data_IF_146019388263
#
_entry.id   IF_146019388263
#
_cell.length_a   1.000
_cell.length_b   1.000
_cell.length_c   1.000
_cell.angle_alpha   90.00
_cell.angle_beta   90.00
_cell.angle_gamma   90.00
#
_symmetry.space_group_name_H-M   'P 1'
#
loop_
_entity.id
_entity.type
_entity.pdbx_description
1 polymer ?
#
# COMPACT_ATOMS: atom_id res chain seq x y z
N UNK A 1 6.80 -22.81 -10.42
CA UNK A 1 6.94 -21.68 -10.17
C UNK A 1 7.14 -21.46 -8.94
N UNK A 2 8.74 -21.44 -8.51
CA UNK A 2 8.93 -21.04 -7.21
C UNK A 2 9.09 -20.14 -6.90
N UNK A 3 8.75 -19.14 -5.21
CA UNK A 3 9.15 -18.49 -4.69
C UNK A 3 10.47 -17.90 -4.88
N UNK A 4 11.77 -18.80 -4.97
CA UNK A 4 12.84 -18.78 -5.36
C UNK A 4 13.06 -17.79 -6.55
N UNK A 5 12.08 -18.31 -7.76
CA UNK A 5 12.32 -17.24 -8.62
C UNK A 5 12.37 -16.25 -8.78
N UNK A 6 12.05 -15.03 -8.02
CA UNK A 6 12.20 -13.97 -7.73
C UNK A 6 12.79 -13.35 -6.98
N UNK A 7 13.82 -14.52 -6.76
CA UNK A 7 15.16 -13.79 -5.19
C UNK A 7 16.24 -12.25 -6.99
N UNK A 8 16.66 -12.04 -5.70
CA UNK A 8 17.65 -11.23 -6.39
C UNK A 8 18.16 -10.51 -5.04
N UNK A 9 19.87 -10.16 -5.30
CA UNK A 9 20.50 -9.53 -3.88
C UNK A 9 20.20 -8.42 -3.61
N UNK A 10 19.74 -7.95 -2.30
CA UNK A 10 19.38 -6.71 -2.28
C UNK A 10 20.46 -6.17 -0.97
N UNK A 11 21.34 -5.07 -0.88
CA UNK A 11 21.68 -5.07 0.27
C UNK A 11 21.15 -4.01 0.65
N UNK A 12 20.79 -4.15 2.06
CA UNK A 12 20.53 -3.48 3.16
C UNK A 12 20.13 -2.35 3.14
N UNK A 13 21.45 -1.47 3.00
CA UNK A 13 21.80 0.11 2.93
C UNK A 13 20.91 0.70 1.92
N UNK A 14 20.48 0.00 0.53
CA UNK A 14 19.79 0.55 -0.53
C UNK A 14 18.36 0.81 -0.15
N UNK A 15 17.82 0.10 1.01
CA UNK A 15 16.11 0.50 2.09
C UNK A 15 16.30 1.67 2.42
N UNK A 16 15.61 2.29 1.70
CA UNK A 16 14.97 3.60 2.27
C UNK A 16 14.58 3.68 3.55
N UNK A 17 14.93 4.37 4.29
CA UNK A 17 14.54 4.48 6.14
C UNK A 17 14.01 5.98 5.83
N UNK A 18 13.91 6.97 5.53
CA UNK A 18 13.43 8.39 5.32
C UNK A 18 13.04 8.63 3.99
N UNK A 19 11.82 9.46 4.38
CA UNK A 19 11.71 10.04 2.65
C UNK A 19 12.46 10.94 2.44
N UNK A 20 12.78 11.57 0.38
CA UNK A 20 13.57 12.83 0.42
C UNK A 20 12.68 14.04 0.76
N UNK A 21 13.46 14.82 0.86
CA UNK A 21 13.02 16.39 0.91
C UNK A 21 11.78 16.55 0.05
N UNK A 22 12.21 16.77 -1.22
CA UNK A 22 11.10 17.02 -2.05
C UNK A 22 10.43 15.58 -2.57
N UNK A 23 9.28 15.26 -2.40
CA UNK A 23 8.51 13.98 -3.21
C UNK A 23 9.24 13.56 -4.94
N UNK A 24 8.83 14.28 -5.55
CA UNK A 24 8.89 14.45 -6.94
C UNK A 24 10.37 14.34 -7.50
N UNK A 25 11.28 14.06 -6.62
CA UNK A 25 12.68 14.29 -6.62
C UNK A 25 13.60 13.24 -6.62
N UNK A 26 12.49 12.18 -6.09
CA UNK A 26 12.92 10.62 -6.29
C UNK A 26 13.76 10.08 -7.74
N UNK A 27 14.36 9.44 -7.97
CA UNK A 27 14.60 8.67 -9.50
C UNK A 27 13.77 7.72 -9.78
N UNK A 28 13.45 8.11 -11.03
CA UNK A 28 12.03 6.92 -11.77
C UNK A 28 13.37 6.10 -12.81
N UNK A 29 12.90 5.01 -12.63
CA UNK A 29 13.27 3.84 -13.61
C UNK A 29 11.85 3.50 -14.92
N UNK A 30 12.38 3.92 -16.10
CA UNK A 30 11.72 3.50 -16.91
C UNK A 30 11.75 2.31 -17.47
N UNK A 31 10.92 1.52 -17.51
CA UNK A 31 11.20 -0.23 -17.81
C UNK A 31 9.88 -0.48 -19.47
N UNK A 32 10.91 -0.65 -20.36
CA UNK A 32 9.60 -0.66 -21.74
C UNK A 32 9.39 -2.44 -21.46
N UNK A 33 8.27 -2.61 -21.17
CA UNK A 33 8.15 -4.04 -20.93
C UNK A 33 7.85 -5.05 -22.29
N UNK A 34 8.18 -4.43 -22.69
CA UNK A 34 7.84 -5.48 -24.84
C UNK A 34 9.66 -5.65 -24.76
N UNK A 35 10.38 -4.66 -24.72
CA UNK A 35 11.71 -4.66 -25.15
C UNK A 35 12.26 -5.18 -23.96
N UNK A 36 12.42 -4.50 -22.79
CA UNK A 36 13.07 -4.66 -21.54
C UNK A 36 14.47 -3.39 -21.55
N UNK A 37 14.34 -2.50 -22.37
CA UNK A 37 14.73 -1.43 -22.40
C UNK A 37 14.58 -0.25 -21.31
N UNK A 38 15.41 -0.14 -20.23
CA UNK A 38 15.37 1.32 -19.38
C UNK A 38 16.52 2.38 -19.43
N UNK A 39 15.24 3.39 -19.39
CA UNK A 39 15.95 4.68 -18.61
C UNK A 39 16.08 5.44 -17.42
N UNK A 40 16.99 6.21 -16.96
CA UNK A 40 17.14 6.68 -15.66
C UNK A 40 16.78 8.14 -15.81
N UNK A 41 15.60 8.47 -14.90
CA UNK A 41 15.19 9.91 -14.76
C UNK A 41 14.60 10.25 -13.64
N UNK A 42 14.35 11.13 -12.77
CA UNK A 42 13.47 11.52 -11.56
C UNK A 42 12.12 11.79 -12.10
N UNK A 43 11.42 10.92 -10.98
CA UNK A 43 9.89 11.52 -10.77
C UNK A 43 8.94 12.30 -11.28
N UNK A 44 9.81 13.33 -11.17
CA UNK A 44 9.12 14.70 -11.78
C UNK A 44 9.03 14.78 -13.40
N UNK A 45 9.72 13.83 -14.14
CA UNK A 45 9.73 13.57 -15.50
C UNK A 45 9.08 12.53 -16.26
N UNK A 46 7.70 11.89 -15.42
CA UNK A 46 6.86 11.25 -15.29
C UNK A 46 6.23 11.60 -16.40
N UNK A 47 5.52 12.73 -15.76
CA UNK A 47 4.80 13.48 -17.12
C UNK A 47 4.86 13.38 -18.60
N UNK A 48 6.05 13.04 -18.63
CA UNK A 48 6.90 12.81 -20.63
C UNK A 48 6.50 11.50 -21.01
N UNK A 49 6.19 10.38 -20.01
CA UNK A 49 5.73 9.58 -20.21
C UNK A 49 3.87 9.30 -20.14
N UNK A 50 3.35 10.19 -19.96
CA UNK A 50 1.44 10.49 -20.32
C UNK A 50 0.94 10.90 -21.15
N UNK A 51 -0.05 10.75 -21.96
CA UNK A 51 -0.27 11.45 -23.18
C UNK A 51 -1.69 12.17 -22.34
N UNK A 52 -2.19 13.31 -23.20
CA UNK A 52 -3.40 13.42 -23.53
C UNK A 52 -4.66 12.24 -23.64
N UNK A 53 -5.61 12.36 -22.79
CA UNK A 53 -6.44 11.62 -23.00
C UNK A 53 -6.29 10.18 -21.77
N UNK A 54 -5.28 9.65 -21.88
CA UNK A 54 -4.63 8.91 -20.65
C UNK A 54 -5.45 9.01 -19.20
N UNK A 55 -5.44 8.14 -18.79
CA UNK A 55 -5.60 8.21 -16.86
C UNK A 55 -5.50 7.68 -15.83
N UNK A 56 -4.43 8.34 -15.18
CA UNK A 56 -4.07 7.91 -13.81
C UNK A 56 -4.94 7.46 -12.83
N UNK A 57 -5.42 5.87 -12.18
CA UNK A 57 -5.82 5.50 -11.27
C UNK A 57 -4.68 5.43 -10.04
N UNK A 58 -5.55 6.15 -8.84
CA UNK A 58 -4.23 6.33 -8.02
C UNK A 58 -5.41 5.45 -6.23
N UNK A 59 -4.82 4.80 -5.74
CA UNK A 59 -5.58 4.26 -4.19
C UNK A 59 -5.62 5.66 -3.13
N UNK A 60 -6.85 6.66 -3.10
CA UNK A 60 -6.94 7.36 -1.98
C UNK A 60 -7.02 6.88 -0.68
N UNK A 61 -6.96 5.71 -0.55
CA UNK A 61 -6.90 5.49 1.08
C UNK A 61 -5.74 6.36 2.22
N UNK A 62 -6.74 6.43 3.40
CA UNK A 62 -5.52 7.49 3.83
C UNK A 62 -5.20 6.02 5.36
N UNK A 63 -3.97 5.92 5.78
CA UNK A 63 -3.22 5.09 6.87
C UNK A 63 -3.86 5.79 8.16
N UNK A 64 -4.43 5.19 9.27
CA UNK A 64 -5.01 5.27 9.91
C UNK A 64 -3.21 5.19 11.12
N UNK A 65 -3.84 6.08 12.53
CA UNK A 65 -2.30 6.56 12.99
C UNK A 65 -3.15 5.24 14.41
N UNK A 66 -2.67 4.40 13.31
CA UNK A 66 -3.18 2.74 14.14
C UNK A 66 -2.14 2.24 15.32
N UNK A 67 -1.20 2.65 15.46
CA UNK A 67 -0.09 2.53 16.82
C UNK A 67 -0.28 2.72 17.72
N UNK A 68 -1.17 1.85 19.06
CA UNK A 68 -1.33 2.97 20.02
C UNK A 68 -0.16 2.24 21.19
N UNK A 69 0.38 3.34 21.86
CA UNK A 69 1.67 3.40 23.39
C UNK A 69 0.85 3.14 24.19
N UNK A 70 0.44 2.14 25.60
CA UNK A 70 0.26 2.22 26.41
C UNK A 70 0.96 1.88 27.47
N UNK A 71 -0.03 1.63 28.80
CA UNK A 71 0.89 1.03 30.10
C UNK A 71 -0.60 0.43 30.77
N UNK A 72 -0.21 -0.91 31.09
CA UNK A 72 -1.42 -1.90 32.19
C UNK A 72 -1.50 -0.94 33.53
N UNK A 73 -2.69 -1.21 34.41
CA UNK A 73 -2.80 -0.56 35.66
C UNK A 73 -1.50 -0.99 36.49
N UNK A 74 -0.57 -2.35 36.46
CA UNK A 74 0.32 -2.43 36.85
C UNK A 74 2.08 -2.10 36.40
N UNK A 75 1.75 -1.10 35.51
CA UNK A 75 2.80 0.08 35.00
C UNK A 75 3.70 -0.84 33.63
N UNK A 76 3.31 -1.92 33.42
CA UNK A 76 4.13 -2.53 32.06
C UNK A 76 3.32 -1.76 30.96
N UNK A 77 4.43 -1.52 30.39
CA UNK A 77 3.99 -0.90 28.62
C UNK A 77 3.85 -1.64 27.85
N UNK A 78 2.69 -1.36 26.96
CA UNK A 78 2.02 -2.36 26.29
C UNK A 78 1.84 -1.39 24.61
N UNK A 79 2.27 -2.44 23.23
CA UNK A 79 2.20 -1.26 22.20
C UNK A 79 0.54 -2.35 22.18
N UNK A 80 -0.53 -1.88 21.39
CA UNK A 80 -1.43 -2.13 20.68
C UNK A 80 -1.89 -1.53 19.48
N UNK A 81 -1.59 -2.19 18.56
CA UNK A 81 -1.83 -2.28 17.02
C UNK A 81 -3.27 -2.32 16.18
N UNK A 82 -4.26 -1.38 15.83
CA UNK A 82 -5.26 -1.72 15.56
C UNK A 82 -5.31 -2.05 14.05
N UNK A 83 -5.96 -3.39 13.57
CA UNK A 83 -5.88 -4.01 12.50
C UNK A 83 -7.31 -4.08 11.63
N UNK A 84 -8.37 -4.07 12.33
CA UNK A 84 -9.81 -4.23 12.06
C UNK A 84 -10.61 -3.91 12.90
N UNK A 85 -11.70 -3.02 12.37
CA UNK A 85 -12.87 -2.52 13.48
C UNK A 85 -13.82 -3.55 13.34
N UNK A 86 -14.36 -4.17 14.62
CA UNK A 86 -15.73 -5.01 14.51
C UNK A 86 -17.11 -4.31 15.35
N UNK A 87 -17.08 -3.24 15.08
CA UNK A 87 -18.26 -2.21 15.47
C UNK A 87 -17.84 -2.14 17.05
N UNK A 88 -18.85 -1.69 17.81
CA UNK A 88 -19.67 -1.33 18.61
C UNK A 88 -17.91 -1.36 19.85
N UNK A 89 -17.41 -0.19 19.53
CA UNK A 89 -15.80 0.16 20.16
C UNK A 89 -15.17 -1.56 19.91
N UNK A 90 -15.18 -2.21 19.45
CA UNK A 90 -14.06 -3.38 19.48
C UNK A 90 -13.82 -3.50 17.84
N UNK A 91 -12.10 -3.77 18.08
CA UNK A 91 -11.15 -3.74 17.08
C UNK A 91 -10.30 -5.25 17.33
N UNK A 92 -10.04 -6.09 16.29
CA UNK A 92 -9.41 -6.60 16.06
C UNK A 92 -8.05 -6.11 16.44
N UNK A 93 -6.67 -6.32 16.94
CA UNK A 93 -5.55 -5.59 17.43
C UNK A 93 -4.37 -6.93 17.67
N UNK A 94 -3.30 -6.04 17.20
CA UNK A 94 -1.87 -6.91 17.46
C UNK A 94 -1.20 -6.67 18.79
N UNK A 95 -1.34 -7.05 19.88
CA UNK A 95 -0.69 -6.29 20.68
C UNK A 95 0.74 -7.19 21.58
N UNK A 96 1.45 -6.05 22.16
CA UNK A 96 2.82 -6.70 22.36
C UNK A 96 3.25 -6.41 23.52
N UNK A 97 3.51 -7.11 24.95
CA UNK A 97 4.04 -8.59 24.70
C UNK A 97 2.41 -9.18 24.48
N UNK A 98 2.58 -9.83 23.52
CA UNK A 98 0.77 -10.78 23.98
C UNK A 98 0.51 -11.38 24.79
N UNK A 99 2.04 -12.15 25.86
CA UNK A 99 1.46 -12.77 26.78
C UNK A 99 1.38 -12.05 28.00
N UNK A 100 1.16 -11.04 27.92
CA UNK A 100 0.48 -9.89 28.96
C UNK A 100 -0.85 -9.54 28.69
N UNK A 101 -1.33 -9.47 27.42
CA UNK A 101 -2.74 -9.16 26.93
C UNK A 101 -3.58 -10.20 26.75
N UNK A 102 -4.25 -10.91 27.95
CA UNK A 102 -4.94 -12.03 27.79
C UNK A 102 -6.45 -11.45 28.44
N UNK A 103 -7.70 -12.19 28.43
CA UNK A 103 -9.22 -11.80 28.44
C UNK A 103 -8.60 -10.98 29.78
N UNK A 104 -9.33 -9.97 30.06
CA UNK A 104 -10.42 -9.02 31.21
C UNK A 104 -8.84 -8.07 31.45
N UNK A 105 -7.60 -8.09 31.11
CA UNK A 105 -6.58 -7.48 31.11
C UNK A 105 -7.04 -5.74 30.53
N UNK A 106 -6.34 -4.80 30.96
CA UNK A 106 -6.54 -3.47 30.84
C UNK A 106 -5.42 -3.06 30.65
N UNK A 107 -5.67 -1.52 29.36
CA UNK A 107 -4.83 -1.06 28.90
C UNK A 107 -4.97 0.78 29.13
N UNK A 108 -4.24 1.06 29.57
CA UNK A 108 -4.85 2.78 29.71
C UNK A 108 -3.47 3.45 28.90
N UNK A 109 -4.42 4.84 27.64
CA UNK A 109 -3.50 5.55 27.08
C UNK A 109 -3.43 7.14 27.70
N UNK A 110 -2.27 7.53 26.96
CA UNK A 110 -2.34 9.07 27.60
C UNK A 110 -2.74 8.97 29.25
N UNK A 111 -3.60 10.29 29.33
CA UNK A 111 -3.93 10.05 30.68
C UNK A 111 -4.83 9.66 31.33
N UNK A 112 -5.54 8.55 30.47
CA UNK A 112 -6.76 7.98 30.68
C UNK A 112 -7.68 8.34 29.62
N UNK A 113 -7.19 9.22 28.58
CA UNK A 113 -8.48 9.28 27.81
C UNK A 113 -9.04 8.68 26.85
N UNK A 114 -8.03 7.39 27.24
CA UNK A 114 -9.10 6.54 26.09
C UNK A 114 -7.80 4.98 26.98
N UNK A 115 -9.17 4.32 27.33
CA UNK A 115 -8.67 3.13 27.93
C UNK A 115 -9.01 1.56 27.49
N UNK A 116 -8.36 0.32 27.46
CA UNK A 116 -9.11 -1.14 26.66
C UNK A 116 -8.96 -2.19 27.39
N UNK A 117 -9.47 -2.88 27.20
CA UNK A 117 -9.96 -4.08 27.76
C UNK A 117 -9.97 -5.08 26.76
N UNK A 118 -9.23 -5.95 26.68
CA UNK A 118 -8.91 -7.68 26.33
C UNK A 118 -10.43 -8.05 26.44
N UNK A 119 -11.19 -8.73 25.48
CA UNK A 119 -12.64 -9.30 25.40
C UNK A 119 -11.98 -10.75 24.81
N UNK A 120 -11.26 -11.11 23.87
CA UNK A 120 -10.84 -12.03 23.04
C UNK A 120 -9.52 -12.40 22.96
N UNK A 121 -8.73 -13.73 22.68
CA UNK A 121 -7.44 -14.25 22.23
C UNK A 121 -7.69 -15.26 21.10
N UNK A 122 -7.35 -14.58 20.12
CA UNK A 122 -7.50 -15.37 19.06
C UNK A 122 -7.05 -16.66 18.44
N UNK A 123 -7.09 -17.37 17.51
CA UNK A 123 -6.52 -18.39 17.30
C UNK A 123 -5.05 -18.59 16.83
N UNK A 124 -4.94 -17.15 15.90
CA UNK A 124 -3.79 -16.37 15.13
C UNK A 124 -2.92 -15.59 15.82
N UNK A 125 -3.07 -15.19 17.17
CA UNK A 125 -2.82 -14.61 18.43
C UNK A 125 -2.78 -13.24 18.47
N UNK A 126 -4.25 -12.79 17.34
CA UNK A 126 -5.03 -11.53 17.55
C UNK A 126 -5.34 -11.66 18.85
N UNK A 127 -5.99 -10.31 19.20
CA UNK A 127 -6.76 -9.79 20.18
C UNK A 127 -7.98 -9.37 19.62
N UNK A 128 -9.00 -9.48 19.97
CA UNK A 128 -10.04 -8.63 20.33
C UNK A 128 -10.15 -7.89 21.57
N UNK A 129 -10.43 -6.28 21.41
CA UNK A 129 -10.31 -5.08 21.85
C UNK A 129 -11.03 -4.80 22.40
N UNK A 130 -11.90 -4.28 23.36
CA UNK A 130 -13.25 -2.76 23.36
C UNK A 130 -12.55 -1.74 23.99
N UNK A 131 -12.25 -0.48 23.24
CA UNK A 131 -11.59 0.33 23.67
C UNK A 131 -13.10 2.11 24.26
N UNK A 132 -12.77 1.71 25.20
CA UNK A 132 -13.28 3.35 26.11
C UNK A 132 -13.15 4.57 26.05
N UNK A 133 -13.64 5.50 25.57
CA UNK A 133 -13.23 6.62 24.82
C UNK A 133 -14.72 7.85 25.24
N UNK A 134 -13.94 9.59 24.94
CA UNK A 134 -15.33 9.82 24.63
C UNK A 134 -15.51 10.63 23.57
N UNK A 135 -16.09 10.93 22.76
CA UNK A 135 -16.25 11.60 21.43
C UNK A 135 -15.99 10.99 20.51
N UNK A 136 -14.92 11.43 19.30
CA UNK A 136 -15.07 10.77 18.20
C UNK A 136 -13.91 9.96 18.46
N UNK A 137 -13.68 8.59 17.78
CA UNK A 137 -12.57 7.18 18.09
C UNK A 137 -11.49 8.23 17.21
N UNK A 138 -11.80 9.06 15.61
CA UNK A 138 -10.31 8.87 14.93
C UNK A 138 -9.53 10.31 15.70
N UNK A 139 -10.58 11.30 16.25
CA UNK A 139 -9.56 12.57 17.04
C UNK A 139 -8.93 12.02 18.27
N UNK A 140 -9.19 10.55 18.69
CA UNK A 140 -8.53 10.08 19.82
C UNK A 140 -7.02 9.55 19.60
N UNK A 141 -7.36 8.65 18.12
CA UNK A 141 -6.25 8.47 17.70
C UNK A 141 -5.09 9.64 17.07
N UNK A 142 -5.83 10.39 16.34
CA UNK A 142 -4.87 11.56 16.19
C UNK A 142 -4.20 12.11 16.99
N UNK A 143 -4.14 12.26 18.36
CA UNK A 143 -3.85 12.26 19.25
C UNK A 143 -2.67 11.73 20.38
N UNK A 144 -2.88 10.56 20.00
CA UNK A 144 -2.21 9.07 20.71
C UNK A 144 -1.48 8.36 20.36
N UNK A 145 -2.10 8.29 18.75
CA UNK A 145 -1.74 7.11 17.85
C UNK A 145 -0.48 7.52 17.34
N UNK A 146 0.25 6.73 16.87
CA UNK A 146 1.29 6.62 15.82
C UNK A 146 1.56 6.07 14.69
N UNK A 147 1.95 6.56 13.53
CA UNK A 147 1.83 5.55 12.23
C UNK A 147 2.53 4.65 12.36
N UNK A 148 1.64 3.07 11.92
CA UNK A 148 2.23 2.08 11.76
C UNK A 148 2.71 1.60 10.43
N UNK A 149 4.69 2.17 10.54
CA UNK A 149 5.64 1.94 9.60
C UNK A 149 5.56 0.81 9.42
N UNK A 150 6.12 0.11 8.01
CA UNK A 150 6.87 -0.99 7.81
C UNK A 150 7.40 -1.57 8.57
N UNK A 151 7.79 -2.62 9.17
CA UNK A 151 8.74 -2.95 9.67
C UNK A 151 10.12 -3.09 9.11
N UNK A 152 10.60 -2.46 8.30
CA UNK A 152 11.59 -2.64 7.40
C UNK A 152 12.07 -1.04 7.80
N UNK A 153 11.39 -0.37 8.40
CA UNK A 153 11.53 1.25 8.46
C UNK A 153 11.79 1.17 9.94
N UNK A 154 13.08 1.59 10.53
CA UNK A 154 13.57 1.70 11.84
C UNK A 154 13.88 2.74 12.16
N UNK A 155 13.98 3.86 11.48
CA UNK A 155 13.93 5.30 11.99
C UNK A 155 12.21 6.04 12.21
N UNK A 156 12.13 6.60 13.57
CA UNK A 156 11.14 8.01 13.40
C UNK A 156 10.92 8.46 12.25
N UNK A 157 9.97 8.78 12.09
CA UNK A 157 9.24 9.53 11.79
C UNK A 157 8.75 11.16 11.74
N UNK A 158 9.54 11.64 11.53
CA UNK A 158 9.00 13.57 12.06
C UNK A 158 8.20 13.91 11.90
N UNK A 159 8.22 13.63 10.21
CA UNK A 159 6.44 14.50 9.73
C UNK A 159 5.69 13.21 9.57
N UNK A 160 4.57 12.96 10.09
CA UNK A 160 3.62 11.84 9.60
C UNK A 160 3.08 11.76 8.16
N UNK A 161 2.87 13.29 7.80
CA UNK A 161 2.23 13.00 6.70
C UNK A 161 2.62 12.93 5.86
N UNK A 162 4.28 12.52 5.73
CA UNK A 162 5.50 11.83 4.99
C UNK A 162 4.60 10.83 4.47
N UNK A 163 3.92 10.30 5.27
CA UNK A 163 3.74 8.47 5.24
C UNK A 163 2.29 8.61 4.56
N UNK A 164 1.74 9.88 4.33
CA UNK A 164 0.21 9.90 3.30
C UNK A 164 0.63 10.46 1.86
N UNK A 165 -0.44 9.73 0.84
CA UNK A 165 -0.46 10.60 -0.45
C UNK A 165 -0.97 11.89 -0.22
N UNK A 166 -0.16 12.71 -1.29
CA UNK A 166 -1.19 14.13 -1.13
C UNK A 166 -2.89 14.27 -1.87
N UNK A 167 -3.08 13.35 -1.98
CA UNK A 167 -4.58 13.27 -1.98
C UNK A 167 -5.44 11.84 -1.23
N UNK A 168 -4.63 11.43 0.01
CA UNK A 168 -5.40 10.79 0.80
C UNK A 168 -6.58 10.83 1.16
N UNK A 169 -7.40 10.56 1.08
CA UNK A 169 -9.22 11.04 1.89
C UNK A 169 -9.35 9.79 2.67
N UNK A 170 -10.18 8.41 1.74
CA UNK A 170 -10.60 7.21 2.56
C UNK A 170 -9.87 6.94 3.72
N UNK A 171 -9.82 7.31 5.33
CA UNK A 171 -10.08 6.45 6.44
C UNK A 171 -9.61 4.98 6.81
N UNK A 172 -8.38 4.46 6.95
CA UNK A 172 -8.82 2.47 7.01
C UNK A 172 -7.90 2.00 6.92
N UNK A 173 -6.60 2.57 6.02
CA UNK A 173 -5.52 1.88 5.67
C UNK A 173 -4.60 1.67 6.67
N UNK A 174 -4.01 0.19 7.10
CA UNK A 174 -2.81 -0.10 7.54
C UNK A 174 -1.27 0.47 7.26
N UNK A 175 -1.46 0.86 5.75
CA UNK A 175 -0.24 1.14 5.09
C UNK A 175 -0.38 2.13 3.91
N UNK A 176 0.36 2.87 3.60
CA UNK A 176 -0.20 3.95 2.71
C UNK A 176 0.35 3.37 1.18
N UNK A 177 -0.48 3.62 0.53
CA UNK A 177 0.12 2.81 -1.04
C UNK A 177 0.99 3.84 -1.42
N UNK A 178 2.31 3.36 -1.32
CA UNK A 178 3.73 4.12 -1.84
C UNK A 178 4.17 4.63 -2.55
N UNK A 179 3.69 4.06 -3.70
CA UNK A 179 4.20 4.77 -5.03
C UNK A 179 3.03 6.08 -5.66
N UNK A 180 2.31 6.58 -4.19
CA UNK A 180 1.77 7.67 -4.58
C UNK A 180 2.35 8.65 -3.94
N UNK A 181 3.25 8.27 -3.15
CA UNK A 181 4.25 9.42 -2.20
C UNK A 181 5.22 10.37 -2.64
N UNK A 182 5.00 9.70 -4.09
CA UNK A 182 5.79 10.35 -5.05
C UNK A 182 6.08 12.06 -5.75
N UNK A 183 4.19 11.60 -5.71
CA UNK A 183 3.48 12.98 -6.28
C UNK A 183 2.84 13.95 -5.69
N UNK A 184 3.58 14.88 -5.62
CA UNK A 184 3.05 16.12 -5.74
C UNK A 184 1.81 16.41 -6.10
N UNK A 185 1.63 18.33 -5.00
CA UNK A 185 0.45 18.57 -5.86
C UNK A 185 0.44 19.43 -7.17
N UNK A 186 1.58 19.95 -7.25
CA UNK A 186 1.95 20.62 -8.01
C UNK A 186 2.41 19.86 -9.52
N UNK A 187 2.83 18.51 -9.39
CA UNK A 187 2.59 17.84 -10.58
C UNK A 187 1.90 17.31 -11.12
N UNK A 188 0.69 17.11 -9.94
CA UNK A 188 -0.67 16.27 -10.29
C UNK A 188 -1.46 17.23 -11.21
N UNK A 189 -1.49 18.82 -10.78
CA UNK A 189 -1.68 19.71 -11.60
C UNK A 189 -1.21 20.11 -12.79
N UNK A 190 0.09 19.82 -13.11
CA UNK A 190 0.40 19.51 -14.49
C UNK A 190 0.35 18.51 -15.08
N UNK A 191 -0.19 17.37 -14.61
CA UNK A 191 -0.77 16.12 -15.16
C UNK A 191 -1.52 16.73 -15.79
N UNK A 192 -3.25 17.14 -14.92
CA UNK A 192 -4.39 17.67 -15.99
C UNK A 192 -3.96 18.56 -16.74
N UNK A 193 -3.46 19.50 -16.13
CA UNK A 193 -2.72 20.74 -17.39
C UNK A 193 -2.60 19.89 -19.34
N UNK A 194 -1.65 18.77 -18.91
CA UNK A 194 -1.61 18.31 -19.98
C UNK A 194 -2.49 17.55 -20.89
N UNK A 195 -3.88 17.51 -20.12
CA UNK A 195 -5.42 16.68 -20.57
C UNK A 195 -4.94 15.12 -19.96
N UNK A 196 -4.12 14.88 -19.08
CA UNK A 196 -4.25 13.51 -18.31
C UNK A 196 -5.40 13.26 -17.14
N UNK A 197 -6.52 12.31 -17.34
CA UNK A 197 -7.16 12.25 -16.35
C UNK A 197 -6.56 11.54 -15.06
N UNK A 198 -7.77 11.85 -13.91
CA UNK A 198 -6.99 11.69 -12.61
C UNK A 198 -8.76 10.84 -12.07
N UNK A 199 -8.06 9.16 -11.66
CA UNK A 199 -9.49 8.58 -11.44
C UNK A 199 -9.02 7.60 -9.71
N UNK A 200 -9.81 7.34 -8.54
CA UNK A 200 -9.56 7.46 -7.50
C UNK A 200 -10.39 6.03 -6.97
N UNK A 201 -9.58 4.96 -6.44
CA UNK A 201 -10.11 4.00 -6.28
C UNK A 201 -9.39 3.76 -4.85
N UNK A 202 -10.69 2.96 -4.34
CA UNK A 202 -10.02 2.80 -2.38
C UNK A 202 -9.89 1.30 -2.29
N UNK A 203 -8.84 0.95 -1.89
CA UNK A 203 -8.31 -0.05 -1.15
C UNK A 203 -7.27 0.15 0.21
N UNK A 204 -8.32 -0.92 1.14
CA UNK A 204 -7.58 -0.38 2.52
C UNK A 204 -6.61 -1.66 3.02
N UNK A 205 -5.43 -1.33 2.72
CA UNK A 205 -4.17 -2.26 2.95
C UNK A 205 -3.68 -2.79 4.49
N UNK A 206 -4.03 -4.19 4.30
CA UNK A 206 -4.08 -4.68 5.59
C UNK A 206 -2.85 -4.99 6.26
N UNK A 207 -2.47 -5.38 6.85
CA UNK A 207 -1.00 -5.83 7.62
C UNK A 207 -0.02 -7.14 6.80
N UNK A 208 -1.18 -7.42 6.43
CA UNK A 208 -0.52 -8.90 5.36
C UNK A 208 0.22 -8.45 4.54
N UNK A 209 0.29 -7.21 4.04
CA UNK A 209 1.24 -7.39 3.05
C UNK A 209 2.33 -7.11 3.15
N UNK A 210 2.79 -6.67 4.72
CA UNK A 210 4.06 -6.86 5.01
C UNK A 210 5.07 -8.27 5.86
N UNK A 211 3.72 -9.40 5.49
CA UNK A 211 4.56 -10.75 5.73
C UNK A 211 4.99 -11.02 4.89
N UNK A 212 6.39 -11.91 4.84
CA UNK A 212 7.00 -12.60 3.44
C UNK A 212 6.42 -13.74 3.50
N UNK A 213 6.07 -14.36 2.04
CA UNK A 213 5.83 -15.29 1.38
C UNK A 213 6.64 -16.55 1.71
N UNK A 214 5.91 -17.85 2.35
CA UNK A 214 6.04 -18.83 3.07
C UNK A 214 6.66 -19.80 2.14
N UNK A 215 5.33 -19.97 1.64
CA UNK A 215 5.70 -21.03 0.31
C UNK A 215 6.76 -20.96 -0.80
N UNK A 216 6.67 -22.45 -0.40
CA UNK A 216 8.00 -22.61 -1.91
C UNK A 216 7.69 -22.61 -3.13
N UNK A 217 6.54 -23.33 -3.24
CA UNK A 217 5.41 -22.97 -4.78
C UNK A 217 4.58 -21.83 -4.33
N UNK A 218 4.89 -20.83 -5.52
CA UNK A 218 4.04 -19.80 -5.91
C UNK A 218 2.38 -19.76 -5.70
N UNK A 219 1.98 -21.08 -6.05
CA UNK A 219 0.63 -21.69 -6.52
C UNK A 219 -0.25 -21.95 -5.08
N UNK A 220 0.99 -21.89 -3.76
CA UNK A 220 0.56 -22.49 -2.51
C UNK A 220 0.17 -21.42 -1.62
N UNK A 221 0.52 -20.40 -2.53
CA UNK A 221 0.70 -19.08 -1.43
C UNK A 221 -1.13 -18.46 -1.80
N UNK A 222 -1.35 -18.14 -0.54
CA UNK A 222 -2.87 -17.49 -0.28
C UNK A 222 -2.65 -15.90 0.11
N UNK A 223 -3.32 -15.19 -0.69
CA UNK A 223 -3.04 -13.74 0.22
C UNK A 223 -4.26 -13.48 0.79
N UNK A 224 -3.59 -12.67 1.59
CA UNK A 224 -4.96 -11.83 2.73
C UNK A 224 -6.43 -10.93 2.30
N UNK A 225 -7.45 -11.25 2.62
CA UNK A 225 -8.35 -10.89 1.82
C UNK A 225 -8.49 -9.06 1.95
N UNK A 226 -8.92 -7.86 1.12
CA UNK A 226 -8.48 -6.81 1.60
C UNK A 226 -9.73 -6.15 0.47
N UNK A 227 -10.65 -5.30 1.45
CA UNK A 227 -11.92 -4.64 0.59
C UNK A 227 -10.99 -3.51 -0.34
N UNK A 228 -11.77 -3.75 -1.61
CA UNK A 228 -11.38 -2.55 -2.80
C UNK A 228 -12.64 -2.39 -2.95
N UNK A 229 -12.91 -1.04 -3.42
CA UNK A 229 -14.15 -0.02 -3.64
C UNK A 229 -13.89 1.16 -5.39
N UNK A 230 -15.10 1.46 -5.84
CA UNK A 230 -14.51 2.04 -7.08
C UNK A 230 -16.32 2.55 -6.99
N UNK A 231 -16.35 4.30 -7.33
CA UNK A 231 -17.40 4.35 -7.50
C UNK A 231 -17.83 4.28 -8.87
N UNK A 232 -18.71 4.74 -8.85
CA UNK A 232 -19.68 5.32 -10.29
C UNK A 232 -18.91 6.36 -11.24
N UNK A 233 -18.75 7.32 -10.98
CA UNK A 233 -17.87 8.43 -11.36
C UNK A 233 -16.44 8.39 -11.87
N UNK A 234 -15.75 7.11 -11.15
CA UNK A 234 -14.45 6.64 -11.63
C UNK A 234 -14.51 5.46 -12.94
N UNK A 235 -15.55 4.63 -12.66
CA UNK A 235 -16.63 3.71 -13.48
C UNK A 235 -15.93 4.24 -14.62
N UNK A 236 -17.21 5.32 -14.31
CA UNK A 236 -17.50 6.35 -15.89
C UNK A 236 -16.33 6.76 -16.23
N UNK A 237 -15.27 7.25 -15.91
CA UNK A 237 -14.31 7.82 -16.29
C UNK A 237 -13.08 6.80 -16.97
N UNK A 238 -13.43 5.37 -16.25
CA UNK A 238 -12.81 4.76 -16.95
C UNK A 238 -12.73 3.93 -18.26
N UNK A 239 -14.38 3.73 -18.04
CA UNK A 239 -14.94 3.41 -19.35
C UNK A 239 -14.42 4.33 -20.81
N UNK A 240 -14.52 5.51 -20.38
CA UNK A 240 -14.97 6.60 -21.63
C UNK A 240 -13.35 6.82 -22.06
N UNK A 241 -12.12 6.85 -21.12
CA UNK A 241 -10.59 6.15 -21.49
C UNK A 241 -11.02 5.49 -22.03
N UNK A 242 -11.11 3.94 -22.24
CA UNK A 242 -11.30 3.10 -23.02
C UNK A 242 -11.51 3.59 -24.39
N UNK A 243 -12.86 3.87 -24.32
CA UNK A 243 -13.26 3.59 -25.79
C UNK A 243 -12.80 5.12 -26.39
N UNK A 244 -12.06 6.22 -26.01
CA UNK A 244 -11.58 7.01 -26.82
C UNK A 244 -10.18 7.08 -27.06
N UNK A 245 -9.77 5.02 -26.72
CA UNK A 245 -8.31 4.50 -26.87
C UNK A 245 -7.13 5.26 -26.04
N UNK A 246 -7.48 5.81 -25.02
CA UNK A 246 -6.48 6.48 -23.65
C UNK A 246 -5.87 5.24 -23.09
N UNK A 247 -4.85 5.13 -22.32
CA UNK A 247 -4.35 4.51 -21.72
C UNK A 247 -4.48 4.92 -20.11
N UNK A 248 -5.18 3.48 -19.37
CA UNK A 248 -5.05 2.94 -18.10
C UNK A 248 -3.67 2.97 -17.51
N UNK A 249 -3.38 3.67 -16.34
CA UNK A 249 -2.50 3.97 -15.82
C UNK A 249 -2.08 3.48 -14.63
N UNK A 250 -1.53 2.53 -13.94
CA UNK A 250 -2.24 2.69 -12.06
C UNK A 250 -1.02 3.17 -11.58
N UNK A 251 -1.48 3.70 -10.52
CA UNK A 251 -0.81 4.40 -9.79
C UNK A 251 -0.70 3.48 -8.44
N UNK A 252 0.45 2.16 -8.18
CA UNK A 252 1.08 1.37 -7.22
C UNK A 252 0.17 -0.22 -7.72
N UNK A 253 0.84 -0.81 -6.64
CA UNK A 253 0.35 -2.12 -6.95
C UNK A 253 -1.47 -2.55 -6.55
N UNK A 254 -1.68 -1.56 -5.03
CA UNK A 254 -2.85 -1.77 -4.65
C UNK A 254 -4.08 -1.16 -5.82
N UNK A 255 -3.68 -0.17 -6.45
CA UNK A 255 -4.66 0.87 -7.53
C UNK A 255 -4.60 -0.39 -8.94
N UNK A 256 -3.87 -0.99 -9.18
CA UNK A 256 -3.66 -2.34 -9.55
C UNK A 256 -4.62 -3.72 -9.28
N UNK A 257 -4.47 -4.06 -8.48
CA UNK A 257 -4.99 -5.55 -7.62
C UNK A 257 -6.34 -4.85 -7.07
N UNK A 258 -6.91 -3.96 -7.35
CA UNK A 258 -8.13 -3.05 -7.54
C UNK A 258 -8.46 -2.65 -8.61
N UNK A 259 -7.99 -2.58 -9.57
CA UNK A 259 -9.14 -2.77 -11.18
C UNK A 259 -9.13 -4.08 -11.77
N UNK A 260 -7.58 -4.60 -11.32
CA UNK A 260 -7.84 -6.29 -11.89
C UNK A 260 -9.43 -7.45 -11.41
N UNK A 261 -9.63 -6.69 -10.00
CA UNK A 261 -11.04 -7.72 -9.06
C UNK A 261 -11.92 -6.78 -9.34
N UNK A 262 -12.14 -5.72 -9.89
CA UNK A 262 -13.43 -5.17 -10.27
C UNK A 262 -13.76 -5.25 -11.62
N UNK A 263 -12.76 -5.34 -12.54
CA UNK A 263 -13.06 -5.49 -14.04
C UNK A 263 -14.32 -6.28 -14.34
N UNK A 264 -14.85 -5.88 -15.08
CA UNK A 264 -15.98 -7.25 -15.88
C UNK A 264 -15.39 -8.09 -16.72
N UNK A 265 -15.88 -8.85 -17.09
CA UNK A 265 -15.71 -10.06 -18.31
C UNK A 265 -15.57 -9.42 -19.48
N UNK A 266 -16.29 -8.53 -19.82
CA UNK A 266 -15.90 -8.05 -21.03
C UNK A 266 -15.12 -6.63 -21.10
N UNK A 267 -14.81 -6.10 -19.98
CA UNK A 267 -13.23 -5.19 -19.64
C UNK A 267 -13.76 -3.97 -19.58
N UNK A 268 -15.28 -4.09 -19.08
CA UNK A 268 -15.61 -2.36 -18.32
C UNK A 268 -16.08 -2.62 -17.48
N UNK A 269 -16.23 -1.04 -16.74
CA UNK A 269 -16.23 -0.86 -14.85
C UNK A 269 -17.70 -0.88 -15.08
N UNK A 270 -17.91 -0.82 -13.58
CA UNK A 270 -19.22 -0.54 -12.58
C UNK A 270 -19.10 -0.06 -11.40
N UNK A 271 -19.68 0.86 -10.73
CA UNK A 271 -18.90 1.02 -9.28
C UNK A 271 -19.64 -0.22 -8.14
N UNK A 272 -18.85 -0.86 -7.37
CA UNK A 272 -18.72 -1.65 -6.77
C UNK A 272 -17.81 -1.91 -5.58
N UNK A 273 -17.83 -2.58 -4.89
CA UNK A 273 -16.90 -2.78 -3.35
C UNK A 273 -16.87 -4.46 -3.33
N UNK A 274 -15.63 -4.89 -3.56
CA UNK A 274 -15.72 -6.95 -2.66
C UNK A 274 -14.07 -6.83 -2.46
N UNK A 275 -14.29 -7.87 -1.10
CA UNK A 275 -13.20 -8.10 -0.51
C UNK A 275 -12.29 -8.78 -1.67
N UNK A 276 -11.10 -8.41 -1.63
CA UNK A 276 -9.84 -9.25 -2.64
C UNK A 276 -9.04 -9.78 -2.32
N UNK A 277 -8.74 -11.61 -2.85
CA UNK A 277 -7.80 -11.99 -2.27
C UNK A 277 -6.81 -12.38 -3.42
N UNK A 278 -7.12 -11.61 -4.36
CA UNK A 278 -6.40 -11.52 -5.92
C UNK A 278 -4.72 -11.50 -5.47
N UNK A 279 -3.93 -12.37 -6.18
CA UNK A 279 -2.77 -12.93 -6.34
C UNK A 279 -2.40 -12.88 -8.00
N UNK A 280 -1.83 -11.79 -8.09
CA UNK A 280 -0.99 -11.85 -9.67
C UNK A 280 0.19 -12.22 -9.47
N UNK A 281 0.72 -13.35 -10.41
CA UNK A 281 2.08 -13.64 -10.89
C UNK A 281 1.92 -13.88 -12.28
N UNK A 282 3.22 -14.32 -12.57
CA UNK A 282 3.52 -14.66 -14.25
C UNK A 282 2.60 -15.87 -14.40
N UNK A 283 1.61 -15.88 -15.89
CA UNK A 283 0.77 -16.05 -16.38
C UNK A 283 -0.74 -15.32 -16.76
N UNK A 284 -0.96 -14.39 -15.26
CA UNK A 284 -2.10 -13.34 -15.15
C UNK A 284 -2.28 -12.46 -16.66
N UNK A 285 -3.84 -12.43 -16.76
CA UNK A 285 -3.59 -12.40 -18.24
C UNK A 285 -4.64 -10.86 -17.44
N UNK A 286 -4.18 -9.59 -17.88
CA UNK A 286 -3.99 -8.52 -17.44
C UNK A 286 -5.72 -8.01 -18.51
N UNK A 287 -6.69 -7.06 -18.10
CA UNK A 287 -7.76 -6.51 -18.22
C UNK A 287 -8.21 -5.40 -18.16
N UNK A 288 -7.51 -4.57 -16.91
CA UNK A 288 -7.91 -3.53 -16.50
C UNK A 288 -6.91 -2.82 -16.53
N UNK A 289 -5.18 -2.90 -16.89
CA UNK A 289 -4.50 -1.44 -16.74
C UNK A 289 -3.68 -1.28 -17.92
N UNK A 290 -3.02 -0.57 -18.60
CA UNK A 290 -2.24 -0.27 -20.29
C UNK A 290 -0.69 -0.12 -19.00
N UNK A 291 -0.50 0.86 -18.00
CA UNK A 291 0.87 1.14 -17.52
C UNK A 291 1.03 1.09 -15.98
N UNK A 292 2.14 0.87 -15.09
CA UNK A 292 1.91 0.59 -13.74
C UNK A 292 3.08 1.47 -13.39
N UNK A 293 2.84 2.46 -12.36
CA UNK A 293 3.45 3.23 -11.87
C UNK A 293 3.89 2.41 -10.08
N UNK A 294 5.11 1.98 -9.76
CA UNK A 294 5.28 1.21 -8.36
C UNK A 294 6.78 1.87 -7.61
N UNK A 295 6.83 1.54 -7.31
CA UNK A 295 7.97 1.52 -5.90
C UNK A 295 8.94 -0.08 -6.28
N UNK A 296 10.48 0.02 -6.13
CA UNK A 296 11.15 -1.54 -6.04
C UNK A 296 10.75 -2.03 -4.76
N UNK A 297 10.25 -3.49 -5.16
CA UNK A 297 9.69 -4.27 -3.75
C UNK A 297 10.85 -5.35 -3.31
N UNK A 298 10.59 -6.38 -2.08
CA UNK A 298 11.26 -6.71 -1.74
C UNK A 298 11.29 -8.33 -2.63
N UNK A 299 12.59 -9.11 -2.41
CA UNK A 299 12.70 -10.22 -3.19
C UNK A 299 11.95 -11.15 -2.48
N UNK A 300 11.67 -11.76 -3.81
CA UNK A 300 10.94 -13.28 -3.38
C UNK A 300 9.02 -12.59 -2.74
N UNK A 301 8.94 -11.07 -2.56
CA UNK A 301 7.43 -10.94 -2.66
C UNK A 301 6.46 -10.84 -3.68
N UNK A 302 5.22 -11.01 -2.88
CA UNK A 302 4.18 -11.10 -3.67
C UNK A 302 3.52 -9.99 -4.82
N UNK A 303 4.38 -8.86 -4.62
CA UNK A 303 5.06 -7.85 -5.35
C UNK A 303 5.75 -7.49 -6.83
N UNK A 304 7.05 -8.38 -6.70
CA UNK A 304 7.91 -8.65 -7.07
C UNK A 304 7.11 -9.67 -8.61
N UNK A 305 6.14 -10.61 -7.80
CA UNK A 305 5.91 -11.22 -8.82
C UNK A 305 4.69 -10.75 -9.42
N UNK A 306 3.72 -9.69 -9.00
CA UNK A 306 2.81 -8.87 -9.52
C UNK A 306 3.39 -8.13 -10.92
N UNK A 307 4.62 -7.36 -10.75
CA UNK A 307 5.48 -6.50 -11.48
C UNK A 307 5.42 -7.47 -12.73
N UNK A 308 6.80 -9.02 -12.50
CA UNK A 308 7.18 -9.80 -13.21
C UNK A 308 6.04 -10.02 -14.03
N UNK A 309 4.62 -10.11 -13.72
CA UNK A 309 3.66 -10.87 -14.44
C UNK A 309 3.36 -10.08 -15.42
N UNK A 310 3.48 -8.72 -15.13
CA UNK A 310 3.38 -7.38 -15.94
C UNK A 310 4.42 -6.77 -17.37
N UNK A 311 5.35 -7.23 -16.63
CA UNK A 311 6.78 -6.58 -17.56
C UNK A 311 7.65 -8.05 -18.00
N UNK A 312 6.99 -9.22 -17.74
CA UNK A 312 8.33 -10.28 -17.59
C UNK A 312 8.97 -10.72 -16.45
N UNK A 313 9.29 -11.90 -16.28
CA UNK A 313 10.28 -11.61 -15.54
C UNK A 313 11.25 -11.49 -15.55
N UNK A 314 12.51 -11.81 -16.13
CA UNK A 314 13.86 -11.53 -17.09
C UNK A 314 14.09 -10.42 -17.11
N UNK A 315 12.87 -9.03 -17.74
CA UNK A 315 12.81 -8.43 -17.37
C UNK A 315 13.02 -7.09 -16.12
N UNK A 316 12.16 -7.37 -15.67
CA UNK A 316 11.83 -6.54 -14.35
C UNK A 316 13.14 -7.30 -13.00
N UNK A 317 13.78 -8.53 -13.73
CA UNK A 317 14.92 -9.14 -12.58
C UNK A 317 16.17 -8.47 -12.52
N UNK A 318 16.65 -8.17 -14.47
CA UNK A 318 17.02 -7.23 -15.24
C UNK A 318 17.47 -6.36 -14.49
N UNK A 319 16.09 -5.35 -14.81
CA UNK A 319 16.21 -4.23 -14.59
C UNK A 319 16.13 -3.70 -12.84
N UNK A 320 16.21 -4.49 -12.09
CA UNK A 320 16.31 -4.46 -10.03
C UNK A 320 17.67 -4.52 -9.77
N UNK A 321 18.32 -6.01 -10.74
CA UNK A 321 20.02 -5.78 -10.82
C UNK A 321 20.61 -4.66 -11.47
N UNK A 322 20.05 -4.09 -12.59
CA UNK A 322 20.29 -2.49 -12.50
C UNK A 322 20.28 -1.36 -11.25
N UNK A 323 19.16 -1.31 -10.72
CA UNK A 323 18.87 -0.72 -10.08
C UNK A 323 19.60 -1.02 -8.87
N UNK A 324 20.24 -2.19 -8.31
CA UNK A 324 21.09 -2.37 -7.28
C UNK A 324 22.50 -1.76 -7.48
N UNK A 325 23.03 -1.70 -8.89
CA UNK A 325 23.89 -1.12 -9.30
C UNK A 325 24.42 0.14 -9.48
N UNK A 326 23.09 1.15 -9.83
CA UNK A 326 23.16 2.61 -9.53
C UNK A 326 22.52 2.77 -8.70
N UNK A 327 22.40 1.87 -7.20
CA UNK A 327 22.06 2.44 -5.61
C UNK A 327 20.82 3.61 -5.92
N UNK A 328 19.59 2.78 -6.55
CA UNK A 328 18.29 3.23 -6.37
C UNK A 328 17.99 3.10 -4.72
N UNK A 329 16.96 3.28 -4.54
CA UNK A 329 16.68 3.62 -2.73
C UNK A 329 15.10 2.17 -2.91
N UNK A 330 15.08 1.77 -2.43
CA UNK A 330 14.42 0.64 -2.27
C UNK A 330 13.32 0.77 -1.44
N UNK A 331 11.98 -0.04 -1.65
CA UNK A 331 10.99 0.27 -0.52
C UNK A 331 10.16 1.25 -0.23
N UNK A 332 9.11 1.58 0.68
CA UNK A 332 8.68 2.60 0.92
C UNK A 332 8.61 4.10 0.34
N UNK A 333 9.87 4.47 1.11
CA UNK A 333 10.29 5.60 0.85
C UNK A 333 11.44 6.06 -0.79
N UNK A 334 11.55 4.50 -0.71
CA UNK A 334 12.44 4.48 -2.23
C UNK A 334 11.96 5.11 -3.41
N UNK A 335 12.49 5.08 -4.64
CA UNK A 335 12.51 5.20 -6.16
C UNK A 335 11.63 4.51 -6.39
N UNK A 336 11.02 5.00 -7.61
CA UNK A 336 10.01 4.10 -8.19
C UNK A 336 10.55 3.93 -10.08
#
# INVERSE_FOLDING_TARGET
>A
MKTHDFWYDLPEELIAQTPLERRDGSRLMVLNRETGEIQHKHFYDVIDYLNPGDCLVMNDSRVLPARLMGHRPTGGVVEVLLLRDLGNKCWECLCKPGRKMQVGNEVIFGDGELTAVVREVQEDGNRVVEFKYEGIFLEVLERLGKMPLPPYIKEELQDQERYQTVYSKEVGSAAAPTAGLHFTKELLEKIREKGVNEAFVTLHVGLGTFRPVKAEEVTEHHMHSELCMMNAETAKMLNETKRSGGRIICVGTTSCRTLESLVNDDGTFEAKSKWTDIFIYPGYTFKAMDGLITNFHLPESTLVMLVSAFAGREHVLNAYEEAVKQRYRFFSFGDA
#
